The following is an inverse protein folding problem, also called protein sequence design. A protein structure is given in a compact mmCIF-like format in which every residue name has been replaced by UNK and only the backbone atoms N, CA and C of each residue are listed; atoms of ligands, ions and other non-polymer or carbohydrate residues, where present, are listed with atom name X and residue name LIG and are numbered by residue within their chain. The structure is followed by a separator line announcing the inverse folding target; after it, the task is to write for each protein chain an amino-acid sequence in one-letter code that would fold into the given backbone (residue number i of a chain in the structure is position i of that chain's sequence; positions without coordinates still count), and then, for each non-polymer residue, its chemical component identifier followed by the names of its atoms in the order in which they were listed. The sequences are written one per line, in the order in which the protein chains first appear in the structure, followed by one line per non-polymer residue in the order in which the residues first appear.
data_IF_431879274861
#
_entry.id   IF_431879274861
#
_cell.length_a   1.000
_cell.length_b   1.000
_cell.length_c   1.000
_cell.angle_alpha   90.00
_cell.angle_beta   90.00
_cell.angle_gamma   90.00
#
_symmetry.space_group_name_H-M   'P 1'
#
loop_
_entity.id
_entity.type
_entity.pdbx_description
1 polymer ?
#
# COMPACT_ATOMS: atom_id res chain seq x y z
N UNK A 1 4.92 7.44 -8.94
CA UNK A 1 5.43 8.22 -8.28
C UNK A 1 6.80 7.62 -7.66
N UNK A 2 6.94 6.30 -7.65
CA UNK A 2 8.09 6.03 -7.23
C UNK A 2 9.41 5.77 -7.97
N UNK A 3 10.38 6.76 -7.00
CA UNK A 3 12.01 6.76 -7.58
C UNK A 3 12.41 5.69 -8.29
N UNK A 4 13.57 5.57 -8.91
CA UNK A 4 14.55 4.50 -9.42
C UNK A 4 14.93 3.55 -7.98
N UNK A 5 15.67 4.86 -7.43
CA UNK A 5 15.72 4.26 -6.00
C UNK A 5 15.44 3.29 -5.24
N UNK A 6 13.84 3.69 -5.14
CA UNK A 6 12.65 3.40 -4.04
C UNK A 6 12.47 2.01 -4.73
N UNK A 7 12.23 1.98 -5.97
CA UNK A 7 11.94 0.26 -6.78
C UNK A 7 13.29 -0.65 -6.68
N UNK A 8 14.58 0.15 -6.90
CA UNK A 8 15.64 -0.81 -6.77
C UNK A 8 15.67 -1.65 -5.54
N UNK A 9 15.57 -0.50 -4.61
CA UNK A 9 15.02 -1.48 -2.55
C UNK A 9 16.32 -2.10 -2.59
N UNK A 10 16.56 -3.55 -1.86
CA UNK A 10 17.96 -3.41 -1.52
C UNK A 10 18.82 -4.38 -2.41
N UNK A 11 18.39 -4.52 -3.54
CA UNK A 11 19.31 -4.66 -4.83
C UNK A 11 19.75 -3.32 -5.26
N UNK A 12 19.45 -1.86 -5.52
CA UNK A 12 20.37 -0.59 -5.50
C UNK A 12 20.75 -0.77 -3.82
N UNK A 13 21.02 -1.03 -2.85
CA UNK A 13 21.95 -0.56 -1.97
C UNK A 13 21.11 0.07 -0.58
N UNK A 14 19.72 0.12 -0.67
CA UNK A 14 19.05 0.48 -0.30
C UNK A 14 18.96 -0.34 1.49
N UNK A 15 19.15 0.77 2.54
CA UNK A 15 19.78 -0.25 3.95
C UNK A 15 18.46 -0.15 4.80
N UNK A 16 17.23 1.12 4.43
CA UNK A 16 16.08 0.94 5.18
C UNK A 16 14.54 0.95 3.73
N UNK A 17 13.42 0.56 4.16
CA UNK A 17 12.23 0.45 3.07
C UNK A 17 12.10 2.42 3.61
N UNK A 18 11.67 2.39 2.10
CA UNK A 18 11.23 3.47 2.18
C UNK A 18 9.79 3.80 2.64
N UNK A 19 9.57 4.80 3.98
CA UNK A 19 8.42 5.39 4.25
C UNK A 19 7.64 6.26 3.76
N UNK A 20 6.43 5.89 2.78
CA UNK A 20 5.87 6.96 2.39
C UNK A 20 5.04 7.72 2.36
N UNK A 21 4.98 9.11 2.12
CA UNK A 21 3.80 9.73 2.69
C UNK A 21 3.56 10.86 1.48
N UNK A 22 2.24 11.57 1.55
CA UNK A 22 1.94 12.30 0.51
C UNK A 22 3.15 13.45 0.40
N UNK A 23 3.56 13.99 1.67
CA UNK A 23 4.51 15.04 1.20
C UNK A 23 6.08 14.63 0.34
N UNK A 24 6.05 13.46 0.17
CA UNK A 24 7.58 13.09 -0.26
C UNK A 24 6.96 13.59 -2.13
N UNK A 25 8.48 14.30 -2.42
CA UNK A 25 8.69 14.50 -3.62
C UNK A 25 8.42 13.71 -4.85
N UNK A 26 7.45 13.80 -5.53
CA UNK A 26 7.41 12.79 -6.48
C UNK A 26 8.81 12.28 -7.76
N UNK A 27 9.34 11.25 -7.83
CA UNK A 27 10.62 11.23 -8.61
C UNK A 27 9.65 10.15 -9.82
N UNK A 28 8.93 10.15 -10.47
CA UNK A 28 8.41 9.52 -11.93
C UNK A 28 9.60 8.76 -12.39
N UNK A 29 9.84 7.33 -12.46
CA UNK A 29 10.79 6.55 -13.66
C UNK A 29 10.33 6.37 -15.01
N UNK A 30 9.55 6.25 -15.29
CA UNK A 30 8.03 5.99 -16.45
C UNK A 30 7.07 6.94 -17.25
N UNK A 31 6.94 6.48 -18.35
CA UNK A 31 5.76 7.24 -19.23
C UNK A 31 4.15 7.92 -17.57
N UNK A 32 4.16 6.49 -17.56
CA UNK A 32 3.00 6.49 -16.59
C UNK A 32 2.90 6.92 -15.19
N UNK A 33 4.39 7.21 -14.75
CA UNK A 33 4.43 8.48 -13.40
C UNK A 33 4.46 9.93 -13.98
N UNK A 34 5.26 10.36 -14.99
CA UNK A 34 4.89 11.57 -15.37
C UNK A 34 3.53 12.08 -15.61
N UNK A 35 2.82 11.47 -16.50
CA UNK A 35 1.41 11.34 -16.93
C UNK A 35 0.65 11.18 -15.81
N UNK A 36 0.89 10.61 -14.81
CA UNK A 36 0.15 10.92 -13.48
C UNK A 36 0.87 11.96 -12.31
N UNK A 37 1.92 12.49 -12.72
CA UNK A 37 1.99 13.50 -11.67
C UNK A 37 0.99 14.28 -12.14
N UNK A 38 1.65 14.79 -13.42
CA UNK A 38 0.95 16.29 -14.46
C UNK A 38 0.03 16.44 -14.36
N UNK A 39 -1.02 15.44 -13.82
CA UNK A 39 -2.32 15.21 -14.14
C UNK A 39 -2.68 15.83 -12.49
N UNK A 40 -2.05 15.63 -11.38
CA UNK A 40 -1.83 16.18 -10.02
C UNK A 40 -1.76 17.45 -9.97
N UNK A 41 -0.59 17.59 -10.78
CA UNK A 41 -0.06 19.51 -10.84
C UNK A 41 -1.60 20.27 -11.87
N UNK A 42 -2.11 19.76 -13.04
CA UNK A 42 -3.31 20.22 -13.48
C UNK A 42 -4.35 20.27 -12.76
N UNK A 43 -4.70 19.32 -11.72
CA UNK A 43 -5.70 19.31 -10.94
C UNK A 43 -5.66 20.36 -9.79
N UNK A 44 -4.48 20.71 -9.25
CA UNK A 44 -3.92 21.48 -8.48
C UNK A 44 -4.45 22.79 -8.98
N UNK A 45 -3.46 23.14 -9.99
CA UNK A 45 -3.78 24.62 -10.69
C UNK A 45 -5.17 24.70 -11.14
N UNK A 46 -6.24 23.96 -11.52
CA UNK A 46 -8.01 24.20 -11.64
C UNK A 46 -8.42 24.50 -10.68
N UNK A 47 -8.23 23.86 -9.29
CA UNK A 47 -8.56 24.16 -8.02
C UNK A 47 -8.30 25.86 -7.68
N UNK A 48 -6.77 26.13 -7.74
CA UNK A 48 -6.12 27.37 -7.26
C UNK A 48 -6.85 28.75 -7.95
N UNK A 49 -7.56 28.43 -9.72
CA UNK A 49 -8.32 28.99 -10.51
C UNK A 49 -9.80 29.10 -10.30
N UNK A 50 -10.55 28.18 -9.83
CA UNK A 50 -11.91 27.43 -9.87
C UNK A 50 -12.41 28.15 -8.48
N UNK A 51 -11.89 27.47 -7.60
CA UNK A 51 -11.91 27.04 -6.41
C UNK A 51 -12.89 25.91 -6.24
N UNK A 52 -12.83 24.99 -7.31
CA UNK A 52 -13.56 23.40 -7.42
C UNK A 52 -12.71 22.60 -6.38
N UNK A 53 -13.28 22.07 -5.38
CA UNK A 53 -12.80 20.86 -4.73
C UNK A 53 -12.26 19.73 -5.73
N UNK A 54 -11.16 19.06 -5.32
CA UNK A 54 -10.61 18.40 -5.98
C UNK A 54 -9.54 17.55 -4.95
N UNK A 55 -9.94 16.25 -4.83
CA UNK A 55 -9.14 15.39 -4.29
C UNK A 55 -8.54 14.22 -5.21
N UNK A 56 -6.93 13.92 -4.64
CA UNK A 56 -6.18 13.17 -5.82
C UNK A 56 -6.04 11.82 -4.96
N UNK A 57 -6.48 10.63 -5.29
CA UNK A 57 -6.23 9.43 -4.76
C UNK A 57 -5.13 8.32 -5.63
N UNK A 58 -3.77 8.60 -4.83
CA UNK A 58 -2.54 7.80 -4.97
C UNK A 58 -2.99 6.34 -4.56
N UNK A 59 -3.96 5.68 -5.21
CA UNK A 59 -4.08 4.19 -4.48
C UNK A 59 -2.69 3.45 -4.81
N UNK A 60 -2.59 2.05 -4.26
CA UNK A 60 -1.90 1.48 -4.02
C UNK A 60 -2.19 0.54 -5.16
N UNK A 61 -1.55 -1.04 -5.17
CA UNK A 61 -2.08 -2.04 -5.80
C UNK A 61 -3.08 -2.80 -5.55
N UNK A 62 -4.30 -2.75 -6.38
CA UNK A 62 -5.22 -3.11 -6.70
C UNK A 62 -5.71 -4.19 -7.58
N UNK A 63 -4.84 -4.01 -8.52
CA UNK A 63 -5.14 -5.11 -9.75
C UNK A 63 -5.53 -6.43 -9.50
N UNK A 64 -6.80 -7.19 -10.03
CA UNK A 64 -7.17 -8.56 -10.06
C UNK A 64 -5.92 -9.61 -10.66
N UNK A 65 -5.30 -8.63 -11.54
CA UNK A 65 -4.27 -9.84 -12.12
C UNK A 65 -3.03 -9.87 -11.41
N UNK A 66 -2.81 -11.02 -12.25
CA UNK A 66 -1.10 -11.16 -11.77
C UNK A 66 -0.45 -10.06 -11.67
N UNK A 67 0.86 -9.86 -10.93
CA UNK A 67 2.14 -8.94 -11.47
C UNK A 67 2.79 -9.46 -12.48
N UNK A 68 3.46 -8.17 -13.49
CA UNK A 68 3.79 -8.57 -14.61
C UNK A 68 5.04 -9.30 -14.42
N UNK A 69 5.81 -9.23 -13.10
CA UNK A 69 6.64 -10.20 -12.48
C UNK A 69 6.26 -11.18 -11.72
N UNK A 70 5.35 -11.60 -11.81
CA UNK A 70 4.50 -12.85 -11.09
C UNK A 70 5.57 -14.17 -11.43
N UNK A 71 6.37 -14.45 -12.57
CA UNK A 71 6.97 -15.28 -13.07
C UNK A 71 8.41 -14.68 -11.96
N UNK A 72 9.04 -14.30 -11.67
CA UNK A 72 10.27 -13.73 -10.84
C UNK A 72 9.43 -14.05 -8.83
N UNK A 73 8.42 -14.08 -8.61
CA UNK A 73 8.21 -14.32 -6.93
C UNK A 73 7.64 -15.82 -7.52
N UNK A 74 8.24 -16.34 -6.62
CA UNK A 74 8.05 -17.81 -5.53
C UNK A 74 6.98 -18.07 -4.97
N UNK A 75 6.20 -17.25 -4.74
CA UNK A 75 5.09 -17.11 -3.91
C UNK A 75 3.19 -16.91 -4.89
N UNK A 76 2.32 -18.26 -4.80
CA UNK A 76 1.45 -17.99 -5.25
C UNK A 76 0.64 -16.93 -5.44
N UNK A 77 0.00 -16.18 -6.19
CA UNK A 77 -0.81 -15.18 -6.59
C UNK A 77 -1.88 -14.97 -5.08
N UNK A 78 -2.32 -15.49 -4.98
CA UNK A 78 -3.02 -15.59 -2.83
C UNK A 78 -2.25 -15.17 -2.36
N UNK A 79 -1.09 -15.61 -1.83
CA UNK A 79 0.09 -15.23 -0.57
C UNK A 79 0.47 -14.17 -1.61
N UNK A 80 1.18 -13.53 -2.07
CA UNK A 80 1.74 -12.36 -3.12
C UNK A 80 0.34 -11.32 -2.49
N UNK A 81 -0.81 -11.88 -3.00
CA UNK A 81 -1.64 -10.55 -2.45
C UNK A 81 -1.91 -10.15 -0.68
N UNK A 82 -1.88 -11.54 -0.35
CA UNK A 82 -2.37 -11.50 1.22
C UNK A 82 -0.74 -10.57 1.87
N UNK A 83 0.74 -11.08 1.28
CA UNK A 83 2.02 -10.33 1.82
C UNK A 83 1.69 -8.50 1.50
N UNK A 84 0.76 -8.30 0.04
CA UNK A 84 1.60 -7.23 -0.14
C UNK A 84 -0.12 -6.12 0.71
N UNK A 85 -0.50 -6.89 1.13
CA UNK A 85 -1.77 -6.03 2.27
C UNK A 85 -1.29 -5.28 3.16
N UNK A 86 0.40 -5.71 3.68
CA UNK A 86 0.94 -4.86 4.87
C UNK A 86 1.75 -3.63 4.29
N UNK A 87 2.01 -3.32 3.12
CA UNK A 87 3.12 -2.86 2.79
C UNK A 87 2.00 -1.94 1.41
N UNK A 88 1.84 -2.06 0.72
CA UNK A 88 1.33 -1.96 -0.95
C UNK A 88 0.70 -2.04 -1.22
N UNK A 89 -0.69 -2.88 -1.39
CA UNK A 89 -1.95 -3.26 -1.52
C UNK A 89 -3.23 -2.64 -1.11
N UNK A 90 -4.58 -2.41 -1.35
CA UNK A 90 -5.48 -2.65 -1.31
C UNK A 90 -6.50 -3.45 -2.27
N UNK A 91 -7.79 -3.42 -1.76
CA UNK A 91 -8.71 -4.06 -2.77
C UNK A 91 -9.27 -3.21 -3.76
N UNK A 92 -10.08 -3.61 -5.05
CA UNK A 92 -11.15 -2.64 -5.83
C UNK A 92 -11.90 -2.52 -4.93
N UNK A 93 -12.75 -2.89 -3.94
CA UNK A 93 -13.65 -2.53 -3.17
C UNK A 93 -13.42 -1.06 -2.26
N UNK A 94 -12.32 -1.24 -1.89
CA UNK A 94 -11.71 -0.35 -1.07
C UNK A 94 -11.24 0.88 -1.75
N UNK A 95 -10.90 0.35 -2.79
CA UNK A 95 -10.10 1.58 -3.79
C UNK A 95 -11.47 1.90 -4.35
N UNK A 96 -12.88 1.68 -4.53
CA UNK A 96 -13.97 2.39 -4.82
C UNK A 96 -14.75 3.37 -3.73
N UNK A 97 -14.74 2.22 -2.27
CA UNK A 97 -15.24 2.95 -1.18
C UNK A 97 -14.23 4.48 -0.89
N UNK A 98 -12.94 4.21 -0.90
CA UNK A 98 -12.34 5.70 -1.24
C UNK A 98 -12.52 6.48 -2.09
N UNK A 99 -13.01 6.19 -3.15
CA UNK A 99 -13.76 7.39 -3.98
C UNK A 99 -14.92 8.38 -3.22
N UNK A 100 -15.63 7.17 -2.69
CA UNK A 100 -17.01 7.66 -2.34
C UNK A 100 -16.52 8.79 -0.97
N UNK A 101 -15.56 8.08 -0.04
CA UNK A 101 -15.61 8.91 0.78
C UNK A 101 -14.37 10.54 0.58
N UNK A 102 -13.55 10.25 -0.55
CA UNK A 102 -13.11 11.43 -1.48
C UNK A 102 -14.19 12.40 -1.57
N UNK A 103 -15.34 12.06 -2.28
CA UNK A 103 -16.47 12.73 -3.18
C UNK A 103 -17.26 13.78 -1.66
N UNK A 104 -17.04 12.85 -0.66
CA UNK A 104 -17.96 13.46 0.45
C UNK A 104 -17.50 14.33 1.23
N UNK A 105 -16.04 14.33 0.85
CA UNK A 105 -14.92 14.81 1.78
C UNK A 105 -14.20 16.00 1.44
N UNK A 106 -14.94 16.49 0.05
CA UNK A 106 -13.94 17.04 -1.19
C UNK A 106 -14.33 18.87 -0.35
N UNK A 107 -15.68 19.42 -0.68
CA UNK A 107 -16.45 20.48 -0.45
C UNK A 107 -15.47 21.25 0.73
N UNK A 108 -15.09 20.10 2.10
CA UNK A 108 -15.07 20.60 3.23
C UNK A 108 -13.27 20.82 3.21
N UNK A 109 -12.77 19.73 2.85
CA UNK A 109 -11.30 19.92 2.23
C UNK A 109 -10.72 20.98 0.96
N UNK A 110 -11.38 20.97 0.57
CA UNK A 110 -10.90 21.81 -1.44
C UNK A 110 -9.72 21.11 -1.53
N UNK A 111 -8.56 21.06 -1.48
CA UNK A 111 -7.71 20.28 -2.72
C UNK A 111 -6.51 19.31 -1.79
N UNK A 112 -6.69 18.62 -1.64
CA UNK A 112 -5.77 17.38 -0.97
C UNK A 112 -5.29 15.81 -1.79
N UNK A 113 -4.39 15.51 -1.44
CA UNK A 113 -3.71 14.32 -1.99
C UNK A 113 -3.85 13.01 -0.75
N UNK A 114 -4.07 12.23 -0.97
CA UNK A 114 -4.00 10.88 -0.28
C UNK A 114 -3.26 9.43 -0.69
N UNK A 115 -2.82 9.24 0.12
CA UNK A 115 -2.18 7.90 -0.45
C UNK A 115 -3.42 6.34 0.50
N UNK A 116 -4.07 5.96 -0.18
CA UNK A 116 -4.70 5.01 0.15
C UNK A 116 -4.10 3.16 -0.77
N UNK A 117 -4.26 2.71 0.94
CA UNK A 117 -3.44 1.40 1.04
C UNK A 117 -4.01 0.78 1.71
N UNK A 118 -4.24 -0.80 1.93
CA UNK A 118 -4.57 -0.98 3.29
C UNK A 118 -3.72 -0.96 4.55
N UNK A 119 -4.26 -0.97 5.82
CA UNK A 119 -3.45 -0.20 6.86
C UNK A 119 -2.19 -1.54 7.58
N UNK A 120 -1.17 -0.31 7.60
CA UNK A 120 0.24 -1.01 7.59
C UNK A 120 0.31 -1.62 9.37
N UNK A 121 0.82 -2.22 9.96
CA UNK A 121 0.78 -1.99 11.26
C UNK A 121 1.99 -1.49 11.75
N UNK A 122 3.44 -1.73 10.46
CA UNK A 122 4.49 -1.21 10.57
C UNK A 122 4.74 0.36 11.20
N UNK A 123 5.91 0.91 11.64
CA UNK A 123 6.11 1.87 12.31
C UNK A 123 7.42 2.49 10.98
N UNK A 124 7.85 3.53 11.14
CA UNK A 124 9.43 3.69 10.43
C UNK A 124 9.99 3.26 10.79
N UNK A 125 10.59 3.04 12.18
CA UNK A 125 11.22 2.35 13.26
C UNK A 125 11.59 1.34 12.60
N UNK A 126 10.60 0.97 12.03
CA UNK A 126 10.90 -1.08 11.11
C UNK A 126 11.47 -0.80 10.16
N UNK A 127 11.83 0.65 9.32
CA UNK A 127 11.91 0.35 8.14
C UNK A 127 13.36 -0.30 7.84
N UNK A 128 14.45 -0.02 8.40
CA UNK A 128 15.80 -0.96 8.75
C UNK A 128 15.32 -2.49 8.32
N UNK A 129 14.55 -3.08 9.53
CA UNK A 129 14.58 -4.72 9.71
C UNK A 129 13.54 -4.68 8.39
N UNK A 130 12.91 -4.64 8.51
CA UNK A 130 11.85 -4.84 7.06
C UNK A 130 12.37 -5.08 5.89
N UNK A 131 13.78 -4.12 5.34
CA UNK A 131 14.31 -4.40 4.29
C UNK A 131 15.46 -5.52 4.62
N UNK A 132 15.88 -5.49 5.68
CA UNK A 132 17.20 -6.74 5.60
C UNK A 132 16.19 -8.47 6.00
N UNK A 133 15.43 -8.66 6.88
CA UNK A 133 14.71 -9.60 6.90
C UNK A 133 13.29 -9.39 7.65
N UNK A 134 12.52 -9.25 6.52
CA UNK A 134 10.80 -9.00 7.22
C UNK A 134 9.66 -9.82 7.79
N UNK A 135 10.40 -11.31 7.42
CA UNK A 135 9.22 -12.45 8.51
C UNK A 135 8.85 -11.95 9.85
N UNK A 136 10.75 -11.95 10.41
CA UNK A 136 10.19 -11.82 12.12
C UNK A 136 10.16 -10.28 12.24
N UNK A 137 9.71 -9.57 11.63
CA UNK A 137 9.26 -8.04 11.46
C UNK A 137 7.75 -8.31 11.65
N UNK A 138 7.41 -9.14 10.90
CA UNK A 138 5.78 -9.73 10.84
C UNK A 138 5.63 -10.71 11.85
N UNK A 139 6.17 -11.28 12.18
CA UNK A 139 5.98 -11.87 13.54
C UNK A 139 5.85 -11.29 14.43
N UNK A 140 6.43 -10.19 15.20
CA UNK A 140 6.08 -9.52 16.09
C UNK A 140 4.98 -8.78 15.89
N UNK A 141 4.20 -8.29 15.18
CA UNK A 141 2.66 -7.71 15.15
C UNK A 141 2.10 -8.71 14.84
N UNK A 142 2.06 -10.08 14.32
CA UNK A 142 1.10 -10.82 13.77
C UNK A 142 1.64 -12.40 14.66
N UNK A 143 1.75 -12.57 15.97
CA UNK A 143 2.39 -13.89 16.41
C UNK A 143 2.54 -15.37 15.65
N UNK A 144 0.77 -15.00 15.74
CA UNK A 144 0.04 -16.45 14.85
C UNK A 144 0.45 -16.49 13.06
N UNK A 145 0.86 -15.81 12.40
CA UNK A 145 1.28 -15.67 11.03
C UNK A 145 1.92 -17.12 10.89
N UNK A 146 3.25 -17.22 11.24
CA UNK A 146 4.12 -17.93 10.77
C UNK A 146 3.31 -19.47 10.36
N UNK A 147 2.53 -19.93 11.59
CA UNK A 147 1.88 -20.83 11.65
C UNK A 147 0.93 -21.09 10.32
N UNK A 148 -0.04 -19.95 10.16
CA UNK A 148 -1.15 -19.83 9.53
C UNK A 148 -0.67 -20.07 7.96
N UNK A 149 0.70 -19.50 8.11
CA UNK A 149 1.36 -19.35 6.65
C UNK A 149 1.52 -21.24 6.20
N UNK A 150 2.81 -21.50 7.36
CA UNK A 150 3.21 -23.07 7.10
C UNK A 150 1.85 -24.22 6.77
N UNK A 151 0.98 -23.88 7.53
CA UNK A 151 -0.37 -25.13 7.14
C UNK A 151 -1.40 -24.52 5.47
N UNK A 152 -1.15 -23.36 4.96
CA UNK A 152 -1.17 -23.10 3.65
C UNK A 152 -0.04 -23.38 2.73
N UNK A 153 0.62 -23.37 2.99
CA UNK A 153 2.22 -23.60 1.78
C UNK A 153 2.61 -22.31 1.81
N UNK A 154 2.33 -21.19 1.84
CA UNK A 154 2.38 -20.05 2.12
C UNK A 154 3.43 -19.11 2.81
N UNK A 155 4.68 -18.83 2.18
CA UNK A 155 5.27 -17.86 2.72
C UNK A 155 5.44 -16.27 2.71
N UNK A 156 6.43 -16.17 3.65
CA UNK A 156 6.46 -13.91 3.38
C UNK A 156 7.43 -13.71 2.62
N UNK A 157 7.35 -13.01 2.20
CA UNK A 157 8.62 -12.12 1.33
C UNK A 157 9.86 -12.26 2.33
N UNK A 158 11.04 -12.18 2.22
CA UNK A 158 12.00 -12.47 2.80
C UNK A 158 12.38 -10.57 2.88
N UNK A 159 12.03 -9.37 2.42
CA UNK A 159 11.93 -8.24 2.27
C UNK A 159 10.96 -7.42 1.60
N UNK A 160 10.95 -6.24 2.61
CA UNK A 160 10.23 -5.10 2.32
C UNK A 160 10.72 -3.97 1.95
N UNK A 161 10.84 -3.24 0.50
CA UNK A 161 11.57 -2.31 0.11
C UNK A 161 10.63 -0.93 0.64
N UNK A 162 9.38 -0.54 0.46
CA UNK A 162 8.80 0.53 0.94
C UNK A 162 7.55 0.30 1.74
N UNK A 163 6.62 1.08 2.49
CA UNK A 163 5.58 1.01 3.02
C UNK A 163 4.97 2.38 2.88
N UNK A 164 3.85 2.16 2.26
CA UNK A 164 2.73 3.02 1.71
C UNK A 164 1.91 3.53 3.58
N UNK A 165 2.06 5.10 4.26
CA UNK A 165 1.30 5.10 4.89
C UNK A 165 0.22 5.59 4.53
N UNK A 166 -1.18 5.06 4.63
CA UNK A 166 -2.39 6.01 4.58
C UNK A 166 -3.56 6.41 6.11
N UNK A 167 -2.22 6.84 7.10
CA UNK A 167 -2.65 7.47 8.18
C UNK A 167 -3.44 8.97 8.06
N UNK A 168 -3.32 9.42 6.65
CA UNK A 168 -3.59 11.10 6.46
C UNK A 168 -5.25 10.42 5.81
N UNK A 169 -5.59 9.72 5.06
CA UNK A 169 -6.94 9.09 4.50
C UNK A 169 -7.47 9.03 5.57
N UNK A 170 -7.36 7.82 6.84
CA UNK A 170 -7.35 7.68 8.06
C UNK A 170 -7.96 9.02 8.73
N UNK A 171 -7.25 10.18 8.76
CA UNK A 171 -7.15 11.13 9.80
C UNK A 171 -7.92 12.71 9.04
N UNK A 172 -7.97 12.45 8.01
CA UNK A 172 -9.13 13.68 7.35
C UNK A 172 -9.99 12.98 6.39
N UNK A 173 -9.64 11.98 5.98
CA UNK A 173 -10.98 11.28 4.98
C UNK A 173 -11.87 10.46 5.68
N UNK A 174 -11.40 10.35 6.84
CA UNK A 174 -12.20 9.28 7.38
C UNK A 174 -12.28 7.90 7.32
N UNK A 175 -11.63 7.67 6.52
CA UNK A 175 -11.58 6.31 5.36
C UNK A 175 -10.03 5.84 6.15
N UNK A 176 -10.38 4.39 6.13
CA UNK A 176 -9.78 2.86 5.88
C UNK A 176 -10.19 1.96 5.46
N UNK A 177 -9.23 1.33 4.66
CA UNK A 177 -9.58 -0.07 4.19
C UNK A 177 -10.04 -0.99 4.61
N UNK A 178 -11.11 -1.76 4.60
CA UNK A 178 -11.98 -2.89 5.21
C UNK A 178 -11.27 -4.08 4.89
N UNK A 179 -10.54 -4.44 4.28
CA UNK A 179 -9.71 -5.35 3.80
C UNK A 179 -7.95 -5.10 4.55
N UNK A 180 -7.51 -6.11 5.26
CA UNK A 180 -6.07 -5.81 6.03
C UNK A 180 -5.21 -7.51 5.85
N UNK A 181 -4.41 -7.20 6.21
CA UNK A 181 -3.87 -8.85 6.37
C UNK A 181 -4.14 -9.86 7.65
N UNK A 182 -4.78 -8.49 9.02
CA UNK A 182 -5.31 -9.19 9.73
C UNK A 182 -6.82 -10.51 9.77
N UNK A 183 -7.41 -9.63 8.89
CA UNK A 183 -8.75 -9.90 8.05
C UNK A 183 -7.95 -11.08 7.36
N UNK A 184 -6.74 -11.23 6.38
CA UNK A 184 -6.77 -12.24 5.65
C UNK A 184 -6.12 -13.69 6.70
N UNK A 185 -5.52 -13.36 7.75
CA UNK A 185 -5.02 -14.43 9.17
C UNK A 185 -6.58 -14.49 9.56
N UNK A 186 -7.39 -14.28 9.89
CA UNK A 186 -8.59 -14.33 10.90
C UNK A 186 -9.37 -15.51 9.54
N UNK A 187 -9.32 -15.08 8.12
CA UNK A 187 -9.98 -15.87 7.32
C UNK A 187 -9.23 -17.13 7.80
N UNK A 188 -7.77 -17.24 7.27
CA UNK A 188 -6.96 -18.60 7.05
C UNK A 188 -7.28 -19.43 8.68
N UNK A 189 -7.60 -19.01 9.77
CA UNK A 189 -7.83 -19.26 11.05
C UNK A 189 -9.27 -19.72 11.23
N UNK A 190 -10.11 -19.26 10.81
CA UNK A 190 -11.70 -19.70 10.31
C UNK A 190 -11.80 -20.60 9.36
N UNK A 191 -11.02 -20.90 8.63
CA UNK A 191 -10.64 -21.82 7.50
C UNK A 191 -10.50 -23.52 8.36
N UNK A 192 -9.99 -23.43 9.23
CA UNK A 192 -9.18 -24.62 10.27
C UNK A 192 -10.42 -24.82 11.14
N UNK A 193 -10.94 -24.01 11.44
CA UNK A 193 -12.30 -24.35 12.55
C UNK A 193 -13.84 -25.09 12.01
N UNK A 194 -13.60 -25.16 10.24
CA UNK A 194 -14.81 -25.47 9.42
C UNK A 194 -14.07 -26.91 9.06
N UNK A 195 -12.87 -27.36 9.34
CA UNK A 195 -12.91 -28.76 8.90
C UNK A 195 -12.75 -29.80 10.16
#
# INVERSE_FOLDING_TARGET
MISNAIRAGLTGGARKAAWLTEDMSPEPRNIYGVTKLSAEHLCRLYHIQSGLPVIVLRTARFFPEADDMAHAIEQSDANTKANELLFRRLTVEDAAEAHVAALEKAPQLGFEIFIISAPTPFRPDDCEALIADAPPVVARYFPEFPALYARKGWTMFPSIDRVYDASRARDRLGFVCKTSFAAVLAALAAEEGAA
#
